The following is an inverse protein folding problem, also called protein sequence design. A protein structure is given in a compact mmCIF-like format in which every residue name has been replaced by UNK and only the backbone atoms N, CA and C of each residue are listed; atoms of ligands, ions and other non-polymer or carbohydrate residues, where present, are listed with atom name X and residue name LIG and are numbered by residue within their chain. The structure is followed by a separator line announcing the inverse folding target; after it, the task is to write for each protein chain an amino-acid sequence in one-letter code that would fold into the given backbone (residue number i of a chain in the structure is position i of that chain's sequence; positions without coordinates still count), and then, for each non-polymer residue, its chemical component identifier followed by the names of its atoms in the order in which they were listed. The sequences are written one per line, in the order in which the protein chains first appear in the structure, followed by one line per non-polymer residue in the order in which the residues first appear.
data_IF_829973801664
#
_entry.id   IF_829973801664
#
_cell.length_a   1.000
_cell.length_b   1.000
_cell.length_c   1.000
_cell.angle_alpha   90.00
_cell.angle_beta   90.00
_cell.angle_gamma   90.00
#
_symmetry.space_group_name_H-M   'P 1'
#
loop_
_entity.id
_entity.type
_entity.pdbx_description
1 polymer ?
#
# COMPACT_ATOMS: atom_id res chain seq x y z
N UNK A 1 11.84 0.17 -59.79
CA UNK A 1 12.21 0.43 -58.62
C UNK A 1 11.45 0.60 -57.47
N UNK A 2 10.72 -0.18 -56.80
CA UNK A 2 9.76 0.63 -55.73
C UNK A 2 10.68 1.10 -54.61
N UNK A 3 10.38 2.19 -54.30
CA UNK A 3 10.97 2.78 -52.67
C UNK A 3 9.92 2.50 -51.94
N UNK A 4 10.83 1.86 -50.46
CA UNK A 4 10.17 1.15 -49.59
C UNK A 4 10.28 2.63 -48.30
N UNK A 5 8.77 3.09 -48.24
CA UNK A 5 8.65 3.86 -47.17
C UNK A 5 8.60 3.69 -45.74
N UNK A 6 9.77 4.09 -45.14
CA UNK A 6 10.09 3.54 -43.99
C UNK A 6 8.67 4.44 -42.95
N UNK A 7 8.29 3.34 -42.52
CA UNK A 7 6.79 3.92 -41.26
C UNK A 7 8.03 3.86 -39.91
N UNK A 8 7.77 5.13 -39.63
CA UNK A 8 8.60 5.10 -38.48
C UNK A 8 7.16 4.88 -37.11
N UNK A 9 7.77 3.98 -36.37
CA UNK A 9 6.55 3.93 -34.93
C UNK A 9 5.92 5.33 -34.95
N UNK A 10 4.28 5.13 -34.14
CA UNK A 10 4.03 6.00 -33.98
C UNK A 10 4.58 6.66 -32.37
N UNK A 11 4.78 7.48 -31.74
CA UNK A 11 5.02 7.73 -30.56
C UNK A 11 4.65 7.26 -29.12
N UNK A 12 4.97 6.56 -28.80
CA UNK A 12 4.91 6.14 -27.61
C UNK A 12 4.24 7.09 -26.44
N UNK A 13 3.01 7.54 -26.68
CA UNK A 13 2.54 8.33 -25.67
C UNK A 13 2.88 7.78 -24.38
N UNK A 14 3.65 8.37 -23.84
CA UNK A 14 4.64 8.26 -22.49
C UNK A 14 3.47 8.68 -21.67
N UNK A 15 2.74 8.24 -20.89
CA UNK A 15 2.10 8.75 -19.87
C UNK A 15 2.57 9.65 -18.74
N UNK A 16 2.75 10.78 -18.14
CA UNK A 16 3.19 11.62 -17.40
C UNK A 16 2.99 10.77 -16.08
N UNK A 17 4.38 10.98 -15.25
CA UNK A 17 3.88 10.06 -14.26
C UNK A 17 3.16 10.91 -13.18
N UNK A 18 2.54 9.54 -12.40
CA UNK A 18 1.33 10.16 -11.15
C UNK A 18 2.67 11.03 -10.14
N UNK A 19 1.87 11.89 -9.63
CA UNK A 19 2.39 12.94 -8.38
C UNK A 19 1.41 12.08 -7.16
N UNK A 20 2.76 11.39 -6.53
CA UNK A 20 2.56 11.43 -4.77
C UNK A 20 2.38 12.30 -3.92
N UNK A 21 1.49 12.97 -2.82
CA UNK A 21 1.91 14.04 -1.44
C UNK A 21 2.53 13.07 -0.72
N UNK A 22 3.78 13.22 -0.06
CA UNK A 22 4.13 12.23 0.46
C UNK A 22 4.77 13.04 1.42
N UNK A 23 4.48 12.52 3.01
CA UNK A 23 4.81 12.97 4.44
C UNK A 23 6.05 12.52 4.15
N UNK A 24 6.74 11.62 3.81
CA UNK A 24 7.67 10.54 4.40
C UNK A 24 8.09 9.51 3.40
N UNK A 25 9.46 9.31 3.73
CA UNK A 25 10.04 8.18 3.19
C UNK A 25 11.39 7.36 3.74
N UNK A 26 10.90 5.73 3.71
CA UNK A 26 12.13 5.70 4.79
C UNK A 26 12.90 4.39 3.72
N UNK A 27 13.89 4.46 3.51
CA UNK A 27 14.75 3.31 2.55
C UNK A 27 14.68 2.12 3.22
N UNK A 28 14.95 2.09 4.21
CA UNK A 28 15.46 0.64 5.30
C UNK A 28 14.28 0.63 6.41
N UNK A 29 12.99 0.71 6.25
CA UNK A 29 12.41 0.34 7.27
C UNK A 29 11.78 -1.23 7.48
N UNK A 30 11.74 -1.34 9.25
CA UNK A 30 12.02 -2.54 9.40
C UNK A 30 10.93 -2.66 10.69
N UNK A 31 9.73 -1.82 10.89
CA UNK A 31 8.52 -1.77 11.50
C UNK A 31 7.22 -1.67 10.89
N UNK A 32 7.28 -1.86 9.38
CA UNK A 32 5.61 -2.00 8.76
C UNK A 32 6.02 -3.27 7.33
N UNK A 33 6.52 -4.12 8.17
CA UNK A 33 6.04 -5.37 7.75
C UNK A 33 7.74 -6.09 7.26
N UNK A 34 7.80 -7.36 6.97
CA UNK A 34 9.04 -8.25 7.47
C UNK A 34 9.90 -7.96 6.71
N UNK A 35 11.35 -8.09 6.89
CA UNK A 35 12.17 -7.96 6.17
C UNK A 35 12.63 -6.79 6.21
N UNK A 36 13.14 -6.17 5.32
CA UNK A 36 14.27 -4.59 4.54
C UNK A 36 13.00 -4.07 3.95
N UNK A 37 12.22 -3.07 4.33
CA UNK A 37 11.20 -2.70 3.33
C UNK A 37 11.45 -1.09 2.91
N UNK A 38 11.12 -0.90 2.03
CA UNK A 38 10.96 0.85 1.63
C UNK A 38 9.95 1.35 2.18
N UNK A 39 9.72 2.26 2.61
CA UNK A 39 8.48 2.53 3.29
C UNK A 39 7.99 3.86 2.61
N UNK A 40 6.79 4.01 2.04
CA UNK A 40 5.81 5.08 1.30
C UNK A 40 4.85 5.70 2.48
N UNK A 41 5.34 7.00 3.08
CA UNK A 41 4.27 7.76 4.08
C UNK A 41 3.37 8.29 3.18
N UNK A 42 2.42 8.53 2.97
CA UNK A 42 1.77 9.29 1.68
C UNK A 42 0.95 10.17 3.24
N UNK A 43 0.94 11.77 2.38
CA UNK A 43 -0.30 12.74 3.72
C UNK A 43 -1.16 12.56 2.92
N UNK A 44 -2.20 12.89 4.01
CA UNK A 44 -3.79 12.78 4.28
C UNK A 44 -4.56 11.98 4.14
N UNK A 45 -5.05 11.96 5.38
CA UNK A 45 -6.08 10.81 6.00
C UNK A 45 -7.38 11.41 6.65
N UNK A 46 -8.60 10.99 5.98
CA UNK A 46 -10.15 10.87 6.41
C UNK A 46 -10.50 10.96 7.55
N UNK A 47 -9.41 9.72 8.34
CA UNK A 47 -10.16 8.94 9.41
C UNK A 47 -10.23 9.57 10.56
N UNK A 48 -9.12 10.39 10.94
CA UNK A 48 -8.85 11.39 12.06
C UNK A 48 -9.27 10.65 13.46
N UNK A 49 -8.56 8.96 13.77
CA UNK A 49 -8.44 8.44 14.51
C UNK A 49 -8.09 8.37 15.80
N UNK A 50 -8.96 8.57 16.77
CA UNK A 50 -8.58 9.01 18.00
C UNK A 50 -7.35 8.30 18.82
N UNK A 51 -6.20 8.95 18.83
CA UNK A 51 -4.73 8.78 19.46
C UNK A 51 -3.77 7.81 18.02
N UNK A 52 -3.97 8.06 16.99
CA UNK A 52 -3.40 8.07 16.02
C UNK A 52 -1.82 8.71 16.36
N UNK A 53 -0.68 8.15 15.62
CA UNK A 53 0.39 8.47 15.69
C UNK A 53 1.18 9.32 15.39
N UNK A 54 0.04 9.62 14.15
CA UNK A 54 0.83 10.76 13.04
C UNK A 54 -0.77 11.57 12.53
N UNK A 55 -0.91 12.18 13.71
CA UNK A 55 -1.74 13.71 13.47
C UNK A 55 -1.39 14.64 12.27
N UNK A 56 -0.49 14.73 12.27
CA UNK A 56 0.49 15.71 11.85
C UNK A 56 0.18 15.63 10.24
N UNK A 57 0.43 14.25 10.04
CA UNK A 57 -0.06 13.81 8.67
C UNK A 57 -1.49 13.80 7.83
N UNK A 58 -2.24 14.20 8.69
CA UNK A 58 -4.13 13.93 8.14
C UNK A 58 -4.46 15.38 7.64
N UNK A 59 -3.84 16.31 7.41
CA UNK A 59 -4.15 17.12 6.29
C UNK A 59 -3.79 17.15 4.91
N UNK A 60 -4.72 17.28 4.08
CA UNK A 60 -4.56 16.73 2.67
C UNK A 60 -3.75 18.24 2.10
N UNK A 61 -2.79 17.46 0.88
CA UNK A 61 -1.95 18.72 0.35
C UNK A 61 -0.70 19.28 0.83
N UNK A 62 -0.32 18.93 1.98
CA UNK A 62 0.35 19.79 2.85
C UNK A 62 1.97 18.90 2.92
N UNK A 63 1.82 17.62 2.55
CA UNK A 63 3.08 17.26 2.17
C UNK A 63 4.18 17.71 1.06
N UNK A 64 4.83 16.90 0.64
CA UNK A 64 6.07 16.67 -0.53
C UNK A 64 5.53 16.27 -1.57
N UNK A 65 5.69 17.30 -2.71
CA UNK A 65 4.80 16.71 -4.20
C UNK A 65 6.29 15.53 -4.82
N UNK A 66 6.28 14.12 -5.16
CA UNK A 66 7.02 13.64 -5.70
C UNK A 66 6.59 12.59 -6.48
N UNK A 67 7.34 12.31 -7.63
CA UNK A 67 6.64 11.69 -8.98
C UNK A 67 6.73 10.09 -8.43
N UNK A 68 6.17 9.62 -9.34
CA UNK A 68 5.78 7.49 -8.82
C UNK A 68 7.43 7.17 -9.70
N UNK A 69 7.64 8.17 -10.48
CA UNK A 69 9.01 7.44 -11.04
C UNK A 69 10.02 8.02 -10.40
N UNK A 70 10.19 8.90 -9.67
CA UNK A 70 11.44 9.38 -8.47
C UNK A 70 11.06 8.26 -7.41
N UNK A 71 9.88 7.88 -6.93
CA UNK A 71 9.86 6.90 -6.09
C UNK A 71 10.14 5.54 -6.36
N UNK A 72 9.86 5.15 -7.56
CA UNK A 72 10.30 3.89 -8.32
C UNK A 72 11.88 4.23 -8.37
N UNK A 73 12.25 4.77 -8.80
CA UNK A 73 13.90 5.02 -8.92
C UNK A 73 14.45 4.84 -7.06
N UNK A 74 14.23 5.78 -6.39
CA UNK A 74 14.34 5.23 -5.10
C UNK A 74 14.58 3.69 -4.78
N UNK A 75 13.14 3.46 -4.92
CA UNK A 75 12.95 1.88 -4.67
C UNK A 75 13.84 1.06 -4.89
N UNK A 76 14.16 1.00 -6.30
CA UNK A 76 14.87 -0.14 -6.75
C UNK A 76 16.54 0.23 -6.61
N UNK A 77 16.49 1.16 -6.28
CA UNK A 77 18.12 1.73 -6.24
C UNK A 77 18.96 1.56 -5.53
N UNK A 78 18.39 0.47 -3.60
CA UNK A 78 18.52 -0.12 -2.47
C UNK A 78 18.27 -1.84 -3.11
N UNK A 79 19.44 -2.52 -3.25
CA UNK A 79 19.63 -3.67 -3.55
C UNK A 79 19.30 -5.12 -2.79
N UNK A 80 18.87 -3.98 -1.05
CA UNK A 80 19.04 -5.11 0.11
C UNK A 80 17.06 -5.03 0.40
N UNK A 81 16.35 -4.22 -0.46
CA UNK A 81 15.13 -3.46 -0.34
C UNK A 81 14.36 -5.33 -0.71
N UNK A 82 13.47 -5.68 0.20
CA UNK A 82 12.64 -7.08 0.35
C UNK A 82 11.11 -7.49 -0.09
N UNK A 83 11.06 -5.75 0.40
CA UNK A 83 9.59 -5.63 0.26
C UNK A 83 9.20 -3.69 0.15
N UNK A 84 7.93 -3.28 -0.29
CA UNK A 84 7.67 -1.97 -0.22
C UNK A 84 6.21 -2.13 0.78
N UNK A 85 6.21 -1.02 1.05
CA UNK A 85 4.74 -0.88 2.54
C UNK A 85 4.22 0.48 2.05
N UNK A 86 3.08 0.96 1.51
CA UNK A 86 2.45 1.69 1.62
C UNK A 86 1.60 2.23 2.82
N UNK A 87 2.37 3.30 3.19
CA UNK A 87 1.96 4.12 4.72
C UNK A 87 1.38 5.12 4.89
N UNK A 88 1.82 5.82 6.00
CA UNK A 88 1.39 6.97 6.72
C UNK A 88 -0.02 6.99 7.46
N UNK A 89 -0.72 7.42 6.15
CA UNK A 89 -2.24 8.01 6.79
C UNK A 89 -3.00 6.85 6.33
N UNK A 90 -3.15 7.86 5.40
CA UNK A 90 -4.37 6.61 4.25
C UNK A 90 -4.27 6.29 2.46
N UNK A 91 -3.05 5.25 2.52
CA UNK A 91 -2.85 5.50 0.88
C UNK A 91 -3.94 5.61 0.14
N UNK A 92 -5.07 4.84 0.40
CA UNK A 92 -5.89 4.77 -0.48
C UNK A 92 -6.87 6.14 -0.57
N UNK A 93 -6.52 6.77 -0.33
CA UNK A 93 -6.90 8.34 -0.47
C UNK A 93 -5.75 9.13 -1.75
N UNK A 94 -4.39 8.14 -2.11
CA UNK A 94 -4.52 8.90 -3.44
C UNK A 94 -3.84 7.42 -4.14
N UNK A 95 -5.01 6.78 -4.74
CA UNK A 95 -4.89 5.32 -4.54
C UNK A 95 -4.60 5.05 -6.19
N UNK A 96 -4.39 6.25 -7.40
CA UNK A 96 -4.38 6.53 -8.58
C UNK A 96 -3.16 6.29 -8.65
N UNK A 97 -2.46 7.30 -8.03
CA UNK A 97 -1.28 7.61 -8.63
C UNK A 97 0.06 6.12 -7.50
N UNK A 98 -0.54 5.75 -6.17
CA UNK A 98 -0.14 4.53 -5.44
C UNK A 98 -0.55 3.16 -6.62
N UNK A 99 -1.63 3.22 -7.37
CA UNK A 99 -1.36 2.05 -8.05
C UNK A 99 -0.36 2.15 -9.16
N UNK A 100 -0.63 2.91 -9.83
CA UNK A 100 0.43 3.32 -11.12
C UNK A 100 2.03 2.72 -10.30
N UNK A 101 2.54 3.16 -9.08
CA UNK A 101 3.88 2.36 -8.22
C UNK A 101 3.69 1.47 -8.19
N UNK A 102 2.97 0.55 -7.64
CA UNK A 102 2.93 -0.67 -6.92
C UNK A 102 2.49 -1.84 -8.71
N UNK A 103 1.82 -1.11 -9.27
CA UNK A 103 1.96 -2.27 -11.09
C UNK A 103 3.09 -2.27 -11.40
N UNK A 104 4.18 -1.04 -11.31
CA UNK A 104 5.82 -1.21 -11.27
C UNK A 104 6.52 -2.17 -10.29
N UNK A 105 5.64 -2.10 -9.31
CA UNK A 105 6.74 -3.22 -8.10
C UNK A 105 6.48 -4.45 -8.19
N UNK A 106 4.98 -4.47 -9.01
CA UNK A 106 4.77 -6.12 -9.27
C UNK A 106 5.40 -7.01 -9.17
N UNK A 107 5.41 -8.16 -8.23
CA UNK A 107 6.30 -9.04 -8.80
C UNK A 107 7.90 -9.04 -8.96
N UNK A 108 8.03 -8.15 -8.01
CA UNK A 108 9.24 -7.97 -8.02
C UNK A 108 9.97 -7.82 -6.46
N UNK A 109 8.86 -7.32 -5.78
CA UNK A 109 8.65 -7.29 -3.97
C UNK A 109 7.49 -7.56 -3.74
N UNK A 110 7.94 -8.23 -2.23
CA UNK A 110 6.43 -8.07 -1.45
C UNK A 110 5.94 -6.79 -1.02
N UNK A 111 4.55 -6.68 -1.24
CA UNK A 111 4.06 -5.51 -1.51
C UNK A 111 2.64 -5.38 -0.44
N UNK A 112 2.80 -4.49 0.20
CA UNK A 112 1.40 -3.88 1.59
C UNK A 112 1.14 -2.64 1.43
N UNK A 113 -0.03 -2.65 1.89
CA UNK A 113 -0.78 -1.12 2.24
C UNK A 113 -1.11 -0.91 3.79
N UNK A 114 -1.19 -0.23 4.18
CA UNK A 114 -1.92 -0.15 5.33
C UNK A 114 -3.21 0.37 5.43
N UNK A 115 -4.46 0.40 6.05
CA UNK A 115 -5.60 1.34 5.74
C UNK A 115 -6.33 1.63 6.50
N UNK A 116 -7.41 2.69 7.17
CA UNK A 116 -8.46 2.55 8.29
C UNK A 116 -9.39 2.34 7.74
N UNK A 117 -9.53 1.92 6.04
CA UNK A 117 -11.05 0.96 5.91
C UNK A 117 -10.47 0.09 5.92
N UNK A 118 -11.67 -0.89 5.94
CA UNK A 118 -11.13 -2.04 5.93
C UNK A 118 -11.52 -2.74 4.61
N UNK A 119 -11.34 -3.59 4.22
CA UNK A 119 -11.28 -4.41 2.80
C UNK A 119 -12.88 -4.47 1.78
N UNK A 120 -13.92 -4.56 2.79
CA UNK A 120 -15.35 -4.52 2.09
C UNK A 120 -15.57 -3.07 1.64
N UNK A 121 -15.26 -1.74 2.79
CA UNK A 121 -15.37 -0.56 2.85
C UNK A 121 -14.08 -0.48 1.25
N UNK A 122 -13.18 -0.62 1.17
CA UNK A 122 -12.00 -0.29 -0.28
C UNK A 122 -13.24 -0.83 -1.50
N UNK A 123 -13.29 -2.29 -1.44
CA UNK A 123 -14.08 -2.66 -2.73
C UNK A 123 -15.57 -2.30 -2.91
N UNK A 124 -16.22 -1.31 -1.95
CA UNK A 124 -17.39 0.06 -2.07
C UNK A 124 -16.47 0.63 -2.44
N UNK A 125 -15.61 1.68 -1.96
CA UNK A 125 -14.89 2.49 -2.62
C UNK A 125 -14.59 2.38 -4.00
N UNK A 126 -14.12 1.57 -4.40
CA UNK A 126 -13.16 1.01 -5.60
C UNK A 126 -14.97 0.74 -6.61
N UNK A 127 -15.79 0.77 -6.71
CA UNK A 127 -16.79 1.27 -7.31
C UNK A 127 -16.78 2.76 -7.84
N UNK A 128 -16.16 3.31 -7.46
CA UNK A 128 -16.36 5.04 -7.88
C UNK A 128 -15.30 5.11 -8.20
N UNK A 129 -14.02 4.58 -7.93
CA UNK A 129 -13.02 5.41 -7.74
C UNK A 129 -11.99 3.91 -8.49
N UNK A 130 -11.64 3.39 -9.80
CA UNK A 130 -11.39 2.28 -10.36
C UNK A 130 -9.54 2.91 -9.37
N UNK A 131 -9.19 3.31 -9.29
CA UNK A 131 -7.85 3.55 -8.86
C UNK A 131 -7.55 2.21 -7.54
N UNK A 132 -8.49 2.20 -6.54
CA UNK A 132 -8.56 1.51 -5.64
C UNK A 132 -8.40 0.20 -5.55
N UNK A 133 -8.90 -0.27 -6.59
CA UNK A 133 -9.41 -1.49 -7.21
C UNK A 133 -8.05 -1.79 -8.07
N UNK A 134 -7.22 -1.04 -8.66
CA UNK A 134 -5.93 -1.21 -8.89
C UNK A 134 -5.01 -1.25 -8.06
N UNK A 135 -4.89 -0.13 -7.14
CA UNK A 135 -4.20 -0.48 -5.85
C UNK A 135 -4.21 -1.92 -5.05
N UNK A 136 -5.65 -2.33 -5.04
CA UNK A 136 -5.90 -3.39 -4.54
C UNK A 136 -5.16 -4.69 -5.26
N UNK A 137 -5.41 -4.60 -6.72
CA UNK A 137 -4.66 -5.71 -7.41
C UNK A 137 -3.54 -6.22 -7.70
N UNK A 138 -3.17 -4.77 -7.05
CA UNK A 138 -1.32 -4.80 -7.14
C UNK A 138 -0.34 -5.09 -5.70
N UNK A 139 -1.23 -5.20 -4.89
CA UNK A 139 -0.71 -5.53 -3.40
C UNK A 139 -0.66 -7.33 -3.08
N UNK A 140 0.11 -7.76 -1.90
CA UNK A 140 -0.40 -8.74 -1.63
C UNK A 140 -0.76 -8.73 -0.60
N UNK A 141 -0.45 -8.00 0.17
CA UNK A 141 -0.82 -7.62 1.58
C UNK A 141 -1.72 -6.60 1.86
N UNK A 142 -2.70 -6.47 2.78
CA UNK A 142 -3.42 -5.49 3.30
C UNK A 142 -3.45 -5.35 5.06
N UNK A 143 -2.87 -4.53 5.30
CA UNK A 143 -3.29 -4.11 7.17
C UNK A 143 -4.36 -3.24 6.97
N UNK A 144 -5.86 -3.84 7.48
CA UNK A 144 -7.06 -3.44 6.97
C UNK A 144 -7.76 -2.97 8.46
N UNK A 145 -8.79 -1.95 8.73
CA UNK A 145 -9.18 -1.59 9.62
C UNK A 145 -8.90 -0.17 10.40
N UNK A 146 -9.98 0.79 11.26
CA UNK A 146 -9.25 1.86 11.89
C UNK A 146 -8.56 1.04 13.03
N UNK A 147 -7.70 2.40 13.45
CA UNK A 147 -6.91 2.06 14.83
C UNK A 147 -8.29 2.69 16.21
N UNK A 148 -7.85 1.63 16.65
CA UNK A 148 -9.22 1.75 18.01
C UNK A 148 -8.43 1.71 19.05
N UNK A 149 -7.72 3.00 19.54
CA UNK A 149 -7.26 3.06 20.90
C UNK A 149 -7.62 2.20 22.38
N UNK A 150 -8.60 1.77 22.37
CA UNK A 150 -9.29 1.21 23.04
C UNK A 150 -8.22 -1.02 22.79
N UNK A 151 -8.40 -1.09 22.26
CA UNK A 151 -7.72 -2.24 21.55
C UNK A 151 -6.30 -2.11 21.10
N UNK A 152 -6.13 -0.98 21.30
CA UNK A 152 -4.19 -1.01 21.48
C UNK A 152 -3.44 -1.74 22.15
N UNK A 153 -2.44 -2.76 21.36
CA UNK A 153 -1.75 -3.85 21.64
C UNK A 153 -0.06 -3.43 20.84
N UNK A 154 0.65 -3.98 22.17
CA UNK A 154 1.76 -3.44 21.40
C UNK A 154 2.94 -4.73 21.09
N UNK A 155 1.83 -5.75 21.17
CA UNK A 155 2.73 -7.37 21.23
C UNK A 155 1.78 -7.90 19.92
N UNK A 156 0.75 -7.44 19.10
CA UNK A 156 0.87 -7.40 17.78
C UNK A 156 1.68 -7.30 16.78
N UNK A 157 2.41 -7.96 15.93
CA UNK A 157 2.82 -7.95 14.82
C UNK A 157 2.07 -6.81 13.80
N UNK A 158 3.28 -5.99 13.61
CA UNK A 158 2.48 -4.88 12.32
C UNK A 158 1.12 -4.35 12.44
N UNK A 159 0.65 -4.25 13.69
CA UNK A 159 -1.03 -3.47 13.64
C UNK A 159 -0.55 -2.89 14.88
N UNK A 160 -1.30 -1.84 15.12
CA UNK A 160 -1.67 -0.55 16.39
C UNK A 160 -2.90 -1.04 17.33
N UNK A 161 -3.35 -2.05 17.06
CA UNK A 161 -4.53 -2.66 17.78
C UNK A 161 -5.42 -3.91 16.82
N UNK A 162 -5.86 -4.70 18.30
CA UNK A 162 -6.47 -6.06 17.95
C UNK A 162 -7.90 -6.17 16.93
N UNK A 163 -8.20 -4.89 16.82
CA UNK A 163 -9.23 -5.22 15.55
C UNK A 163 -8.83 -5.04 13.80
N UNK A 164 -7.66 -4.56 13.96
CA UNK A 164 -7.08 -4.32 12.50
C UNK A 164 -6.75 -6.12 12.29
N UNK A 165 -6.62 -6.02 10.60
CA UNK A 165 -6.46 -7.62 10.25
C UNK A 165 -5.36 -7.50 9.04
N UNK A 166 -4.71 -8.76 8.70
CA UNK A 166 -3.56 -9.02 7.73
C UNK A 166 -4.29 -9.84 7.04
N UNK A 167 -4.25 -9.24 5.66
CA UNK A 167 -5.19 -10.14 4.54
C UNK A 167 -4.15 -10.19 3.82
N UNK A 168 -4.41 -11.29 3.54
CA UNK A 168 -3.98 -11.82 1.65
C UNK A 168 -4.94 -11.37 0.79
N UNK A 169 -4.26 -10.51 -0.23
CA UNK A 169 -5.22 -9.36 -1.02
C UNK A 169 -5.27 -10.72 -1.70
N UNK A 170 -4.88 -11.12 -2.63
CA UNK A 170 -5.26 -12.18 -3.76
C UNK A 170 -6.02 -13.23 -3.40
N UNK A 171 -5.92 -13.82 -2.24
CA UNK A 171 -6.58 -14.98 -1.67
C UNK A 171 -7.81 -14.29 -1.79
N UNK A 172 -8.49 -13.10 -1.29
CA UNK A 172 -9.31 -12.07 -0.85
C UNK A 172 -10.15 -11.70 -1.60
N UNK A 173 -9.41 -11.73 -2.84
CA UNK A 173 -10.34 -11.17 -4.07
C UNK A 173 -10.25 -11.92 -4.72
N UNK A 174 -9.98 -13.68 -4.63
CA UNK A 174 -10.47 -14.27 -5.45
C UNK A 174 -12.02 -14.80 -4.73
N UNK A 175 -12.13 -14.81 -3.07
CA UNK A 175 -12.84 -15.37 -2.55
C UNK A 175 -14.16 -14.36 -2.27
N UNK A 176 -13.81 -13.59 -2.84
CA UNK A 176 -14.96 -12.23 -2.34
C UNK A 176 -15.13 -11.45 -1.30
N UNK A 177 -13.80 -12.27 -0.27
CA UNK A 177 -14.57 -11.80 1.31
C UNK A 177 -13.05 -11.79 1.75
N UNK A 178 -12.71 -11.47 3.22
CA UNK A 178 -11.57 -11.00 3.85
C UNK A 178 -10.53 -12.35 4.02
N UNK A 179 -9.74 -12.49 3.86
CA UNK A 179 -8.58 -13.87 3.55
C UNK A 179 -7.58 -13.44 4.89
N UNK A 180 -7.27 -14.34 5.83
CA UNK A 180 -6.39 -13.96 6.29
C UNK A 180 -5.01 -14.20 5.85
N UNK A 181 -4.04 -13.56 6.05
CA UNK A 181 -2.82 -14.46 5.91
C UNK A 181 -2.28 -15.41 6.70
N UNK A 182 -1.41 -16.44 6.10
CA UNK A 182 -1.00 -17.70 6.87
C UNK A 182 0.27 -17.88 6.87
N UNK A 183 1.10 -16.47 6.09
CA UNK A 183 2.65 -16.37 6.24
C UNK A 183 3.10 -16.00 7.48
N UNK A 184 4.02 -17.12 8.02
CA UNK A 184 4.54 -16.98 9.25
C UNK A 184 5.46 -15.43 9.69
N UNK A 185 5.94 -14.93 8.54
CA UNK A 185 6.29 -13.48 8.75
C UNK A 185 6.11 -12.65 8.69
N UNK A 186 4.20 -12.68 8.63
CA UNK A 186 3.42 -11.73 8.83
C UNK A 186 2.66 -11.34 10.50
N UNK A 187 2.78 -12.79 10.86
CA UNK A 187 1.95 -13.81 11.52
C UNK A 187 2.48 -14.01 12.63
N UNK A 188 3.87 -14.50 12.61
CA UNK A 188 4.90 -15.03 13.75
C UNK A 188 4.39 -16.46 13.66
N UNK A 189 5.27 -17.39 14.04
CA UNK A 189 4.99 -18.65 14.34
C UNK A 189 4.09 -19.28 14.94
N UNK A 190 3.79 -18.86 15.94
CA UNK A 190 3.11 -19.01 16.76
C UNK A 190 0.88 -19.07 16.00
N UNK A 191 1.32 -18.44 15.02
CA UNK A 191 -0.07 -17.76 14.47
C UNK A 191 -0.72 -16.40 15.29
N UNK A 192 -1.18 -16.01 14.76
CA UNK A 192 -2.13 -14.84 15.38
C UNK A 192 -3.60 -15.26 16.02
N UNK A 193 -3.50 -16.56 17.33
CA UNK A 193 -4.62 -17.36 17.94
C UNK A 193 -5.89 -15.96 17.91
N UNK A 194 -5.72 -14.84 18.00
CA UNK A 194 -6.65 -13.67 17.60
C UNK A 194 -7.30 -13.22 16.19
N UNK A 195 -6.62 -14.34 15.54
CA UNK A 195 -7.09 -14.09 13.86
C UNK A 195 -9.00 -15.01 13.94
N UNK A 196 -8.79 -15.73 14.84
CA UNK A 196 -9.86 -16.66 14.88
C UNK A 196 -11.51 -16.39 15.75
N UNK A 197 -11.21 -15.36 16.72
CA UNK A 197 -11.90 -14.78 17.43
C UNK A 197 -12.82 -13.23 16.76
N UNK A 198 -12.90 -13.11 15.51
CA UNK A 198 -14.04 -12.02 14.89
C UNK A 198 -14.61 -12.06 13.96
#
# INVERSE_FOLDING_TARGET
MRTATIILPEPVDVAMPEIIDLAGFDEDGIADGPGLRAVVFVQGCPHHCPGCQNPQTWPFGTGTKVSTEELYTRIVSNPLTTGVTFSGVEPFSQAEALAELAERLHGRYDLAAFSGYTLEGLLQLGKANPGVLRLLGAIDILIDGPFVAARRDRQLLFRGSGNQRILDVPASLRAGEAVWTKDPLWIGESGDARAAEY
#
